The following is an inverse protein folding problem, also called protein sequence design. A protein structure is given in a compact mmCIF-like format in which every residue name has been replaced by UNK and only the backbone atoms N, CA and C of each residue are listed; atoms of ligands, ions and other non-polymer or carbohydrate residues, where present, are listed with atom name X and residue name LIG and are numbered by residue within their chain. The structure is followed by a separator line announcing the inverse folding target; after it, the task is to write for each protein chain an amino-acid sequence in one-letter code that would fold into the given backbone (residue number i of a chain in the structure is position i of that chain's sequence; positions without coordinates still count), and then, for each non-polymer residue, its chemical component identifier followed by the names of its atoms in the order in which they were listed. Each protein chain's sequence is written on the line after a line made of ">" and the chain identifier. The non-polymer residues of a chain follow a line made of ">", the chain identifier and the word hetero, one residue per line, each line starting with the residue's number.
data_IF_298912452588
#
_entry.id   IF_298912452588
#
_cell.length_a   1.000
_cell.length_b   1.000
_cell.length_c   1.000
_cell.angle_alpha   90.00
_cell.angle_beta   90.00
_cell.angle_gamma   90.00
#
_symmetry.space_group_name_H-M   'P 1'
#
loop_
_entity.id
_entity.type
_entity.pdbx_description
1 polymer ?
#
# COMPACT_ATOMS: atom_id res chain seq x y z
N UNK A 1 -18.12 20.96 -3.48
CA UNK A 1 -17.28 19.94 -2.73
C UNK A 1 -16.28 20.71 -1.80
N UNK A 2 -16.74 20.17 -0.29
CA UNK A 2 -15.36 20.76 0.36
C UNK A 2 -13.91 19.97 -0.24
N UNK A 3 -12.94 20.99 -0.47
CA UNK A 3 -11.76 21.08 -1.35
C UNK A 3 -10.81 20.21 -0.59
N UNK A 4 -10.85 20.06 0.80
CA UNK A 4 -10.14 18.79 1.88
C UNK A 4 -10.60 17.75 1.60
N UNK A 5 -11.64 17.34 1.47
CA UNK A 5 -12.72 16.29 1.06
C UNK A 5 -12.25 15.66 -0.22
N UNK A 6 -12.49 16.39 -1.60
CA UNK A 6 -11.75 16.48 -2.52
C UNK A 6 -10.42 15.59 -2.64
N UNK A 7 -9.34 16.50 -2.35
CA UNK A 7 -8.18 16.02 -1.79
C UNK A 7 -7.50 14.82 -1.58
N UNK A 8 -8.92 14.67 -0.61
CA UNK A 8 -8.17 13.38 0.54
C UNK A 8 -8.80 11.72 -0.34
N UNK A 9 -10.22 11.86 -1.21
CA UNK A 9 -10.57 11.16 -1.76
C UNK A 9 -9.70 10.73 -3.39
N UNK A 10 -9.04 12.12 -3.57
CA UNK A 10 -7.69 11.88 -4.95
C UNK A 10 -6.91 11.20 -4.60
N UNK A 11 -6.74 11.66 -3.13
CA UNK A 11 -5.02 10.97 -2.74
C UNK A 11 -4.93 9.41 -1.93
N UNK A 12 -6.10 9.16 -2.47
CA UNK A 12 -6.24 7.46 -1.77
C UNK A 12 -6.70 6.62 -2.91
N UNK A 13 -7.05 7.76 -3.91
CA UNK A 13 -7.24 6.76 -4.94
C UNK A 13 -5.84 6.82 -6.16
N UNK A 14 -4.99 7.75 -5.55
CA UNK A 14 -3.57 8.01 -5.80
C UNK A 14 -2.87 6.79 -5.76
N UNK A 15 -3.36 6.32 -3.82
CA UNK A 15 -2.24 5.31 -3.29
C UNK A 15 -2.57 4.19 -3.74
N UNK A 16 -4.40 3.58 -3.63
CA UNK A 16 -4.39 2.17 -4.02
C UNK A 16 -4.10 1.86 -5.45
N UNK A 17 -4.67 2.68 -6.33
CA UNK A 17 -4.19 2.68 -7.90
C UNK A 17 -2.66 2.51 -8.15
N UNK A 18 -2.04 2.88 -7.60
CA UNK A 18 -0.69 3.09 -7.85
C UNK A 18 0.14 1.50 -7.46
N UNK A 19 -0.63 1.56 -5.93
CA UNK A 19 -0.60 -0.22 -5.63
C UNK A 19 -1.15 -1.34 -5.61
N UNK A 20 -2.31 -0.93 -6.68
CA UNK A 20 -2.68 -2.16 -8.03
C UNK A 20 -1.74 -2.03 -9.26
N UNK A 21 -1.53 -0.82 -9.30
CA UNK A 21 -0.57 -1.01 -11.20
C UNK A 21 1.10 -1.77 -10.51
N UNK A 22 1.44 -1.72 -9.51
CA UNK A 22 2.74 -2.15 -9.10
C UNK A 22 2.33 -3.36 -8.94
N UNK A 23 1.46 -3.70 -7.94
CA UNK A 23 1.29 -5.09 -7.57
C UNK A 23 0.69 -5.77 -9.05
N UNK A 24 -0.12 -5.54 -9.48
CA UNK A 24 -0.67 -6.40 -10.89
C UNK A 24 0.77 -6.27 -11.79
N UNK A 25 1.60 -4.91 -12.23
CA UNK A 25 2.48 -5.49 -12.80
C UNK A 25 3.80 -6.46 -12.73
N UNK A 26 4.01 -6.04 -11.48
CA UNK A 26 5.00 -7.16 -10.60
C UNK A 26 4.22 -8.65 -10.84
N UNK A 27 3.03 -8.88 -10.42
CA UNK A 27 2.13 -10.72 -11.13
C UNK A 27 2.53 -10.92 -12.25
N UNK A 28 2.24 -9.85 -12.90
CA UNK A 28 2.29 -10.16 -14.46
C UNK A 28 4.38 -11.07 -15.11
N UNK A 29 4.15 -10.00 -14.42
CA UNK A 29 5.99 -10.05 -14.35
C UNK A 29 6.51 -11.28 -13.85
N UNK A 30 6.15 -11.93 -12.84
CA UNK A 30 6.49 -13.09 -12.03
C UNK A 30 5.83 -14.31 -12.65
N UNK A 31 4.43 -14.12 -13.76
CA UNK A 31 3.70 -15.28 -13.62
C UNK A 31 3.25 -15.90 -15.17
N UNK A 32 3.57 -14.87 -16.14
CA UNK A 32 3.55 -14.26 -17.39
C UNK A 32 4.50 -14.39 -17.73
N UNK A 33 5.36 -12.87 -17.80
CA UNK A 33 6.46 -12.44 -18.92
C UNK A 33 7.87 -13.34 -18.47
N UNK A 34 8.22 -13.58 -17.03
CA UNK A 34 9.11 -14.62 -16.50
C UNK A 34 9.31 -16.02 -17.34
N UNK A 35 7.68 -16.32 -17.08
CA UNK A 35 8.08 -17.33 -17.65
C UNK A 35 7.99 -18.00 -19.52
N UNK A 36 7.30 -17.12 -20.08
CA UNK A 36 7.34 -16.56 -21.67
C UNK A 36 8.54 -16.53 -22.30
N UNK A 37 9.41 -15.75 -21.50
CA UNK A 37 10.98 -15.51 -21.78
C UNK A 37 11.73 -16.11 -21.16
N UNK A 38 11.75 -17.05 -20.72
CA UNK A 38 12.86 -18.35 -20.30
C UNK A 38 13.22 -18.03 -21.50
N UNK A 39 14.98 -17.97 -20.92
CA UNK A 39 16.09 -18.45 -22.43
C UNK A 39 16.28 -17.02 -22.98
N UNK A 40 15.75 -16.18 -22.75
CA UNK A 40 15.58 -14.61 -23.72
C UNK A 40 15.68 -13.71 -22.45
N UNK A 41 17.00 -13.48 -21.88
CA UNK A 41 18.09 -12.84 -20.94
C UNK A 41 17.80 -11.33 -21.70
N UNK A 42 18.21 -10.98 -22.70
CA UNK A 42 18.48 -9.05 -23.58
C UNK A 42 16.52 -8.87 -23.07
N UNK A 43 15.81 -9.64 -23.64
CA UNK A 43 14.43 -9.05 -23.47
C UNK A 43 13.55 -8.98 -22.41
N UNK A 44 14.38 -9.60 -21.31
CA UNK A 44 13.43 -9.80 -19.98
C UNK A 44 14.56 -8.34 -19.59
N UNK A 45 15.88 -8.35 -19.75
CA UNK A 45 16.64 -6.87 -19.15
C UNK A 45 15.94 -5.45 -20.41
N UNK A 46 15.17 -5.60 -21.82
CA UNK A 46 14.68 -4.22 -21.86
C UNK A 46 13.41 -4.16 -20.86
N UNK A 47 12.70 -5.61 -21.00
CA UNK A 47 11.44 -5.05 -20.07
C UNK A 47 11.55 -4.23 -18.45
N UNK A 48 12.30 -5.01 -17.99
CA UNK A 48 12.76 -4.42 -16.70
C UNK A 48 13.50 -3.10 -16.98
N UNK A 49 14.05 -2.43 -17.89
CA UNK A 49 14.75 -1.49 -18.25
C UNK A 49 13.36 -0.21 -18.16
N UNK A 50 12.41 -0.58 -18.98
CA UNK A 50 10.95 0.36 -19.39
C UNK A 50 10.39 -0.11 -17.83
N UNK A 51 10.08 -0.69 -16.98
CA UNK A 51 9.58 -0.91 -15.91
C UNK A 51 10.15 -0.38 -14.90
N UNK A 52 11.47 -0.12 -14.50
CA UNK A 52 12.00 0.71 -13.43
C UNK A 52 11.19 2.20 -13.38
N UNK A 53 10.83 3.02 -13.86
CA UNK A 53 10.14 4.36 -14.26
C UNK A 53 9.16 4.27 -13.55
N UNK A 54 8.25 2.78 -13.71
CA UNK A 54 6.96 2.97 -12.81
C UNK A 54 7.04 2.03 -11.58
N UNK A 55 8.48 1.61 -11.57
CA UNK A 55 8.58 1.15 -9.93
C UNK A 55 9.46 2.39 -9.33
N UNK A 56 9.84 3.21 -9.45
CA UNK A 56 10.36 4.47 -8.86
C UNK A 56 9.21 5.51 -9.04
N UNK A 57 8.63 5.82 -9.70
CA UNK A 57 7.69 6.52 -9.79
C UNK A 57 6.29 6.59 -8.85
N UNK A 58 6.04 5.05 -9.05
CA UNK A 58 4.93 4.17 -7.82
C UNK A 58 5.18 4.37 -6.36
N UNK A 59 6.87 4.04 -6.14
CA UNK A 59 7.43 4.30 -5.00
C UNK A 59 6.96 5.63 -4.46
N UNK A 60 7.42 6.54 -4.84
CA UNK A 60 7.30 7.99 -4.82
C UNK A 60 5.81 8.49 -4.87
N UNK A 61 5.28 8.13 -5.54
CA UNK A 61 3.33 8.07 -5.27
C UNK A 61 2.83 7.77 -3.73
N UNK A 62 3.47 6.13 -3.93
CA UNK A 62 2.79 5.60 -2.45
C UNK A 62 3.27 6.64 -1.27
N UNK A 63 4.91 6.70 -1.05
CA UNK A 63 5.36 7.75 -0.34
C UNK A 63 4.44 8.78 0.15
N UNK A 64 4.70 9.29 -0.53
CA UNK A 64 3.84 10.96 -0.64
C UNK A 64 2.01 10.54 -0.10
N UNK A 65 1.60 10.06 -1.31
CA UNK A 65 0.30 9.48 -0.98
C UNK A 65 -0.09 8.84 0.48
N UNK A 66 0.90 7.70 0.78
CA UNK A 66 0.97 7.56 1.66
C UNK A 66 0.83 8.30 3.17
N UNK A 67 2.15 9.01 2.91
CA UNK A 67 2.20 10.23 4.24
C UNK A 67 1.45 10.80 4.52
N UNK A 68 0.56 11.55 3.23
CA UNK A 68 -0.63 12.56 3.29
C UNK A 68 -1.95 12.03 4.19
N UNK A 69 -2.27 10.57 3.97
CA UNK A 69 -2.99 9.91 4.20
C UNK A 69 -3.05 9.84 5.62
N UNK A 70 -1.91 8.91 6.07
CA UNK A 70 -1.31 8.70 7.44
C UNK A 70 -1.24 9.90 7.97
N UNK A 71 -1.05 11.20 8.40
CA UNK A 71 -1.16 12.57 8.33
C UNK A 71 -2.35 13.22 8.96
N UNK A 72 -3.29 12.76 7.68
CA UNK A 72 -4.85 12.82 7.64
C UNK A 72 -5.56 11.83 9.21
N UNK A 73 -5.02 10.97 8.94
CA UNK A 73 -5.60 9.92 9.74
C UNK A 73 -5.30 10.21 11.53
N UNK A 74 -4.02 10.90 11.64
CA UNK A 74 -3.68 11.33 13.40
C UNK A 74 -4.13 12.73 13.37
N UNK A 75 -4.11 13.88 12.72
CA UNK A 75 -5.20 14.94 12.88
C UNK A 75 -6.33 14.75 12.94
N UNK A 76 -7.13 13.62 12.61
CA UNK A 76 -8.37 13.33 13.17
C UNK A 76 -8.65 12.60 14.25
N UNK A 77 -7.80 12.56 14.99
CA UNK A 77 -7.81 11.66 16.46
C UNK A 77 -7.96 10.32 16.08
N UNK A 78 -7.41 9.71 14.50
CA UNK A 78 -7.53 7.83 15.03
C UNK A 78 -6.74 7.16 15.10
N UNK A 79 -6.02 7.59 16.28
CA UNK A 79 -4.94 7.45 17.50
C UNK A 79 -4.93 5.86 18.31
N UNK A 80 -5.80 5.38 18.01
CA UNK A 80 -5.71 4.31 19.50
C UNK A 80 -4.17 3.44 19.32
N UNK A 81 -3.95 2.80 20.13
CA UNK A 81 -2.82 1.76 20.20
C UNK A 81 -2.67 1.05 19.35
N UNK A 82 -3.99 0.25 18.39
CA UNK A 82 -4.06 -1.14 17.97
C UNK A 82 -3.97 -0.56 16.65
N UNK A 83 -4.64 0.68 16.32
CA UNK A 83 -4.51 1.14 15.09
C UNK A 83 -2.87 1.63 14.69
N UNK A 84 -2.40 2.07 15.17
CA UNK A 84 -0.86 2.55 15.42
C UNK A 84 0.11 1.21 14.88
N UNK A 85 -0.26 0.09 15.79
CA UNK A 85 0.56 -1.10 16.08
C UNK A 85 0.33 -1.54 14.53
N UNK A 86 -0.80 -1.86 13.85
CA UNK A 86 -1.38 -2.12 12.54
C UNK A 86 -0.73 -1.47 11.36
N UNK A 87 -1.03 -0.23 11.65
CA UNK A 87 -0.33 1.18 10.38
C UNK A 87 1.14 1.09 10.51
N UNK A 88 1.59 1.06 11.77
CA UNK A 88 2.68 1.31 11.62
C UNK A 88 4.18 0.13 11.02
N UNK A 89 3.12 -1.48 11.16
CA UNK A 89 3.44 -2.81 10.24
C UNK A 89 3.25 -3.02 9.38
N UNK A 90 2.60 -1.93 8.96
CA UNK A 90 2.27 -2.09 7.01
C UNK A 90 3.26 -1.03 6.42
N UNK A 91 3.66 -0.26 7.13
CA UNK A 91 4.58 0.60 6.72
C UNK A 91 5.82 0.34 6.62
N UNK A 92 6.45 -0.56 7.10
CA UNK A 92 7.69 -1.35 7.51
C UNK A 92 7.65 -2.65 6.56
N UNK A 93 6.38 -3.19 6.75
CA UNK A 93 6.60 -3.91 5.27
C UNK A 93 6.23 -3.04 4.30
N UNK A 94 5.94 -2.22 3.42
CA UNK A 94 5.78 -1.37 2.79
C UNK A 94 7.27 -0.51 2.37
N UNK A 95 7.77 -0.69 3.29
CA UNK A 95 9.40 -0.17 2.92
C UNK A 95 10.41 -1.33 2.28
N UNK A 96 9.79 -2.36 2.91
CA UNK A 96 10.85 -3.36 3.05
C UNK A 96 10.59 -3.85 1.60
N UNK A 97 8.86 -3.93 1.21
CA UNK A 97 8.67 -4.16 -0.30
C UNK A 97 9.50 -3.14 -1.44
N UNK A 98 9.13 -1.85 -1.39
CA UNK A 98 10.07 -0.76 -2.02
C UNK A 98 11.33 -0.99 -2.52
N UNK A 99 12.13 -1.25 -1.48
CA UNK A 99 13.33 -1.92 -1.29
C UNK A 99 13.63 -2.91 -2.24
N UNK A 100 12.76 -4.58 -1.95
CA UNK A 100 13.00 -5.70 -2.81
C UNK A 100 12.81 -5.21 -4.52
N UNK A 101 11.69 -4.33 -4.51
CA UNK A 101 11.04 -3.98 -5.65
C UNK A 101 11.78 -3.45 -6.64
N UNK A 102 12.87 -2.44 -6.14
CA UNK A 102 14.07 -1.62 -6.22
C UNK A 102 15.16 -2.32 -6.74
N UNK A 103 15.80 -3.38 -5.47
CA UNK A 103 16.46 -4.11 -6.52
C UNK A 103 16.44 -5.13 -7.40
N UNK A 104 15.18 -5.38 -7.87
CA UNK A 104 14.57 -5.96 -9.00
C UNK A 104 14.94 -5.57 -9.70
N UNK A 105 14.33 -4.03 -10.06
CA UNK A 105 14.40 -3.24 -11.16
C UNK A 105 16.25 -2.32 -11.62
N UNK A 106 16.78 -2.39 -10.49
CA UNK A 106 18.07 -1.62 -10.56
C UNK A 106 19.37 -2.24 -11.23
N UNK A 107 20.46 -1.62 -11.33
CA UNK A 107 21.53 -2.03 -12.18
C UNK A 107 22.70 -1.74 -11.30
N UNK A 108 23.08 -1.70 -10.17
CA UNK A 108 24.03 -1.62 -9.34
C UNK A 108 24.67 -3.04 -8.82
N UNK A 109 25.66 -3.35 -8.52
CA UNK A 109 25.96 -4.67 -9.30
C UNK A 109 25.80 -5.58 -7.08
N UNK A 110 25.71 -4.68 -6.50
CA UNK A 110 25.14 -5.07 -4.99
C UNK A 110 24.20 -5.54 -4.86
N UNK A 111 22.81 -5.29 -5.55
CA UNK A 111 21.44 -5.59 -6.02
C UNK A 111 21.51 -6.67 -6.89
N UNK A 112 22.81 -7.79 -7.31
CA UNK A 112 22.45 -8.56 -8.94
C UNK A 112 22.21 -9.93 -7.59
N UNK A 113 22.42 -10.02 -6.99
CA UNK A 113 21.59 -11.10 -5.77
C UNK A 113 20.27 -11.65 -6.34
N UNK A 114 19.76 -9.82 -6.11
CA UNK A 114 18.51 -10.27 -6.59
C UNK A 114 17.56 -10.02 -7.62
N UNK A 115 18.55 -10.07 -8.57
CA UNK A 115 17.89 -10.25 -9.73
C UNK A 115 17.81 -11.51 -10.43
N UNK A 116 19.04 -12.16 -10.08
CA UNK A 116 19.82 -13.72 -10.26
C UNK A 116 18.68 -14.40 -9.66
N UNK A 117 17.75 -14.00 -8.57
CA UNK A 117 16.68 -14.57 -8.09
C UNK A 117 15.60 -13.75 -8.45
N UNK A 118 15.49 -13.31 -9.35
CA UNK A 118 14.02 -12.65 -9.36
C UNK A 118 13.24 -13.10 -9.48
N UNK A 119 12.61 -13.90 -10.07
CA UNK A 119 11.03 -14.59 -9.33
C UNK A 119 10.98 -15.22 -8.21
N UNK A 120 11.70 -15.58 -7.46
CA UNK A 120 11.55 -15.81 -5.78
C UNK A 120 11.17 -14.54 -5.23
N UNK A 121 12.24 -13.50 -5.58
CA UNK A 121 11.90 -12.31 -4.96
C UNK A 121 10.96 -11.27 -5.39
N UNK A 122 10.62 -11.33 -6.24
CA UNK A 122 8.77 -11.15 -7.09
C UNK A 122 7.73 -11.38 -6.27
N UNK A 123 7.83 -13.33 -5.86
CA UNK A 123 7.08 -13.54 -5.09
C UNK A 123 7.00 -13.25 -3.68
N UNK A 124 8.05 -12.89 -2.94
CA UNK A 124 8.19 -12.32 -1.48
C UNK A 124 7.34 -11.14 -1.29
N UNK A 125 7.55 -10.18 -2.79
CA UNK A 125 6.62 -8.59 -2.78
C UNK A 125 5.95 -9.05 -2.96
N UNK A 126 5.35 -9.88 -3.81
CA UNK A 126 3.82 -10.59 -3.99
C UNK A 126 3.05 -10.80 -2.81
N UNK A 127 3.84 -11.74 -1.95
CA UNK A 127 3.15 -11.85 -0.25
C UNK A 127 3.28 -10.70 0.47
N UNK A 128 4.13 -10.09 0.45
CA UNK A 128 4.47 -8.73 1.26
C UNK A 128 2.67 -7.81 0.92
N UNK A 129 2.90 -7.69 -0.48
CA UNK A 129 1.87 -6.90 -0.90
C UNK A 129 0.41 -7.41 -0.50
N UNK A 130 0.20 -8.71 -0.27
CA UNK A 130 -0.71 -9.02 -0.13
C UNK A 130 -1.14 -9.48 1.86
N UNK A 131 -0.54 -9.17 2.12
CA UNK A 131 -0.30 -8.73 4.09
C UNK A 131 -0.97 -7.40 4.45
N UNK A 132 0.19 -7.05 3.12
CA UNK A 132 -0.29 -5.02 3.46
C UNK A 132 -1.84 -4.83 3.44
N UNK A 133 -2.55 -5.42 1.78
CA UNK A 133 -4.23 -5.35 1.97
C UNK A 133 -4.71 -6.09 2.56
N UNK A 134 -4.01 -7.23 3.48
CA UNK A 134 -5.30 -7.69 4.33
C UNK A 134 -5.23 -6.83 5.65
N UNK A 135 -3.95 -6.27 6.06
CA UNK A 135 -3.84 -5.56 7.16
C UNK A 135 -4.95 -4.17 7.15
N UNK A 136 -5.20 -3.34 5.78
CA UNK A 136 -5.35 -2.37 5.17
C UNK A 136 -7.12 -3.31 5.42
N UNK A 137 -7.02 -4.26 5.23
CA UNK A 137 -8.90 -4.26 4.99
C UNK A 137 -9.21 -4.62 6.39
N UNK A 138 -8.45 -5.24 7.58
CA UNK A 138 -8.82 -5.12 9.05
C UNK A 138 -8.64 -3.80 9.99
N UNK A 139 -7.81 -3.62 9.34
CA UNK A 139 -7.47 -1.51 10.00
C UNK A 139 -9.41 -1.25 9.40
N UNK A 140 -9.68 -0.68 8.18
CA UNK A 140 -10.57 -0.40 7.88
C UNK A 140 -12.25 -0.69 8.30
N UNK A 141 -12.25 -1.80 8.52
CA UNK A 141 -13.63 -2.73 9.15
C UNK A 141 -13.21 -2.01 10.93
N UNK A 142 -12.58 -2.48 11.47
CA UNK A 142 -12.39 -2.01 12.77
C UNK A 142 -12.80 -0.47 13.05
N UNK A 143 -12.18 0.38 11.96
CA UNK A 143 -12.59 1.82 12.39
C UNK A 143 -14.00 1.92 12.36
N UNK A 144 -14.40 1.34 10.73
CA UNK A 144 -15.68 1.53 10.69
C UNK A 144 -16.59 1.13 11.91
N UNK A 145 -16.24 -0.23 12.22
CA UNK A 145 -17.29 -0.96 13.40
C UNK A 145 -17.22 -0.01 14.84
N UNK A 146 -15.62 0.81 15.03
CA UNK A 146 -15.72 1.96 16.32
C UNK A 146 -16.16 2.40 16.14
N UNK A 147 -16.35 3.33 14.79
CA UNK A 147 -17.07 4.64 14.58
C UNK A 147 -18.28 4.62 15.02
N UNK A 148 -19.37 3.32 14.38
CA UNK A 148 -20.47 3.10 14.48
C UNK A 148 -20.90 2.99 15.78
N UNK A 149 -20.23 2.48 16.80
CA UNK A 149 -20.41 2.22 18.22
C UNK A 149 -20.33 3.74 18.86
N UNK A 150 -19.42 4.40 18.19
CA UNK A 150 -19.23 6.17 19.27
C UNK A 150 -20.51 6.53 18.45
N UNK A 151 -20.84 6.84 17.28
CA UNK A 151 -22.41 7.25 16.79
C UNK A 151 -22.88 6.74 17.61
N UNK A 152 -23.83 5.31 17.70
CA UNK A 152 -24.92 4.75 18.83
C UNK A 152 -24.64 5.73 20.14
N UNK A 153 -23.79 5.41 20.73
CA UNK A 153 -23.35 6.19 22.18
C UNK A 153 -23.51 7.40 22.20
N UNK A 154 -23.54 8.22 21.47
CA UNK A 154 -24.08 9.86 21.36
C UNK A 154 -25.25 9.95 20.92
N UNK A 155 -25.94 9.15 20.34
CA UNK A 155 -27.21 9.32 20.25
C UNK A 155 -28.42 8.74 21.17
N UNK A 156 -27.41 7.43 21.93
CA UNK A 156 -28.42 7.29 23.13
C UNK A 156 -28.25 7.95 24.36
N UNK A 157 -27.19 8.88 24.37
CA UNK A 157 -27.08 9.92 25.25
C UNK A 157 -27.65 11.14 25.52
N UNK A 158 -27.47 11.67 23.83
CA UNK A 158 -28.66 12.64 23.43
C UNK A 158 -30.35 12.14 23.92
N UNK A 159 -31.02 11.10 23.29
CA UNK A 159 -32.25 10.91 23.49
C UNK A 159 -32.18 10.59 25.55
N UNK A 160 -31.61 10.04 26.12
CA UNK A 160 -31.84 10.27 27.25
C UNK A 160 -32.15 11.44 28.01
N UNK A 161 -30.92 12.30 27.66
CA UNK A 161 -30.94 14.10 27.88
C UNK A 161 -32.59 14.91 27.77
N UNK A 162 -33.36 14.23 26.64
CA UNK A 162 -33.96 15.26 26.38
C UNK A 162 -35.61 14.44 26.96
N UNK A 163 -35.21 13.36 27.33
CA UNK A 163 -36.30 12.64 28.37
C UNK A 163 -36.80 13.12 29.81
N UNK A 164 -35.41 13.70 30.07
CA UNK A 164 -35.48 13.88 31.73
C UNK A 164 -35.37 15.63 31.83
N UNK A 165 -36.11 16.09 30.66
CA UNK A 165 -36.74 17.24 30.51
C UNK A 165 -38.13 18.01 30.26
#
# INVERSE_FOLDING_TARGET
>A
MDPMFVLSLVSRWIHVGTAVVLVGGLFALRFVVHPVLAGRPDDLAAIRGRWKKYVHGGIALLLLSGAFNYWRAIAAGRVDGIYHAMVDTKILLAMGSFFLSSALVGRSAGTQKFRDAAPKWAGVVLLLGAVIIALSGVVKVRDNAKQAELAKTATGSAGAAAAEK
#
